data_IF_644515537639
#
_entry.id   IF_644515537639
#
_cell.length_a   1.000
_cell.length_b   1.000
_cell.length_c   1.000
_cell.angle_alpha   90.00
_cell.angle_beta   90.00
_cell.angle_gamma   90.00
#
_symmetry.space_group_name_H-M   'P 1'
#
loop_
_entity.id
_entity.type
_entity.pdbx_description
1 polymer ?
#
# COMPACT_ATOMS: atom_id res chain seq x y z
N UNK A 1 -4.42 10.37 -27.18
CA UNK A 1 -4.23 11.20 -25.90
C UNK A 1 -4.76 9.90 -24.74
N UNK A 2 -3.89 9.06 -23.85
CA UNK A 2 -4.46 7.86 -22.78
C UNK A 2 -4.74 8.65 -22.01
N UNK A 3 -6.05 8.04 -21.51
CA UNK A 3 -6.80 8.36 -20.77
C UNK A 3 -6.35 8.13 -19.19
N UNK A 4 -6.60 9.32 -18.43
CA UNK A 4 -6.30 9.66 -17.23
C UNK A 4 -6.37 8.29 -16.34
N UNK A 5 -7.26 7.14 -16.65
CA UNK A 5 -7.38 5.72 -16.56
C UNK A 5 -6.91 4.91 -16.52
N UNK A 6 -6.23 5.50 -17.76
CA UNK A 6 -4.92 4.05 -18.12
C UNK A 6 -3.59 4.60 -17.43
N UNK A 7 -3.22 5.19 -17.06
CA UNK A 7 -2.24 5.89 -16.43
C UNK A 7 -2.50 5.53 -14.87
N UNK A 8 -3.47 6.13 -14.39
CA UNK A 8 -3.63 5.39 -12.81
C UNK A 8 -3.75 3.59 -12.72
N UNK A 9 -4.45 3.28 -13.68
CA UNK A 9 -4.23 1.45 -14.01
C UNK A 9 -3.03 0.93 -13.93
N UNK A 10 -1.82 2.07 -14.61
CA UNK A 10 -0.60 1.46 -15.33
C UNK A 10 0.17 1.64 -13.49
N UNK A 11 -0.25 2.45 -12.77
CA UNK A 11 0.74 2.97 -11.41
C UNK A 11 0.11 1.67 -10.64
N UNK A 12 -1.25 0.83 -10.94
CA UNK A 12 -1.44 0.42 -9.75
C UNK A 12 -0.35 -1.01 -9.90
N UNK A 13 -0.53 -1.64 -11.20
CA UNK A 13 -0.51 -2.64 -11.96
C UNK A 13 1.64 -2.53 -11.60
N UNK A 14 2.08 -1.60 -11.69
CA UNK A 14 3.78 -1.64 -11.50
C UNK A 14 3.59 -1.82 -10.20
N UNK A 15 2.69 -1.16 -8.91
CA UNK A 15 3.20 -1.35 -7.65
C UNK A 15 2.55 -2.80 -6.68
N UNK A 16 2.20 -3.14 -8.27
CA UNK A 16 1.30 -5.03 -7.69
C UNK A 16 2.62 -5.93 -7.74
N UNK A 17 3.34 -5.83 -9.15
CA UNK A 17 4.29 -6.04 -9.69
C UNK A 17 5.63 -6.22 -8.80
N UNK A 18 5.61 -4.91 -8.41
CA UNK A 18 6.68 -4.40 -7.31
C UNK A 18 6.96 -4.99 -6.23
N UNK A 19 5.48 -5.03 -5.61
CA UNK A 19 5.34 -5.82 -4.16
C UNK A 19 5.63 -7.54 -4.46
N UNK A 20 4.88 -8.19 -5.24
CA UNK A 20 4.77 -9.61 -5.81
C UNK A 20 6.32 -10.16 -6.03
N UNK A 21 7.13 -9.10 -6.35
CA UNK A 21 8.53 -9.76 -6.48
C UNK A 21 9.35 -9.82 -5.29
N UNK A 22 9.17 -8.16 -4.47
CA UNK A 22 9.77 -8.62 -3.53
C UNK A 22 9.32 -9.07 -2.28
N UNK A 23 7.85 -9.63 -1.72
CA UNK A 23 7.55 -10.75 -1.69
C UNK A 23 7.89 -12.79 -2.11
N UNK A 24 7.89 -12.73 -3.16
CA UNK A 24 8.52 -13.83 -3.70
C UNK A 24 9.88 -13.50 -2.74
N UNK A 25 11.19 -12.99 -3.35
CA UNK A 25 12.22 -12.49 -2.74
C UNK A 25 12.17 -12.61 -1.59
N UNK A 26 11.47 -12.13 -0.77
CA UNK A 26 12.08 -12.35 0.91
C UNK A 26 11.22 -13.56 1.53
N UNK A 27 10.24 -14.35 1.14
CA UNK A 27 9.29 -15.54 1.89
C UNK A 27 9.83 -16.85 1.04
N UNK A 28 10.13 -16.62 -0.16
CA UNK A 28 10.44 -17.94 -1.16
C UNK A 28 9.09 -18.43 -1.86
N UNK A 29 8.20 -17.61 -1.83
CA UNK A 29 6.73 -18.47 -2.61
C UNK A 29 6.20 -17.30 -3.36
N UNK A 30 6.03 -18.06 -4.28
CA UNK A 30 5.33 -17.57 -5.83
C UNK A 30 3.88 -16.75 -5.78
N UNK A 31 4.19 -15.49 -6.48
CA UNK A 31 3.28 -14.88 -6.53
C UNK A 31 2.89 -14.57 -8.03
N UNK A 32 2.35 -15.13 -8.88
CA UNK A 32 2.37 -14.60 -10.51
C UNK A 32 0.55 -14.62 -10.66
N UNK A 33 0.48 -14.23 -12.19
CA UNK A 33 -0.73 -13.63 -12.82
C UNK A 33 -1.00 -12.53 -12.28
N UNK A 34 -1.32 -11.26 -13.35
CA UNK A 34 -1.99 -10.17 -13.03
C UNK A 34 -3.19 -10.15 -13.99
N UNK A 35 -4.41 -9.33 -12.85
CA UNK A 35 -5.29 -9.19 -13.99
C UNK A 35 -5.91 -8.28 -13.02
N UNK A 36 -6.07 -6.87 -14.06
CA UNK A 36 -7.30 -5.93 -13.45
C UNK A 36 -8.65 -6.39 -13.42
N UNK A 37 -9.34 -5.72 -12.33
CA UNK A 37 -10.43 -6.09 -11.92
C UNK A 37 -11.43 -4.99 -12.11
N UNK A 38 -12.76 -5.71 -12.25
CA UNK A 38 -13.69 -4.62 -12.83
C UNK A 38 -15.30 -5.27 -12.87
N UNK A 39 -16.85 -4.92 -12.68
CA UNK A 39 -16.62 -3.69 -11.12
C UNK A 39 -17.03 -4.46 -9.63
N UNK A 40 -16.37 -3.39 -8.68
CA UNK A 40 -16.55 -4.06 -7.63
C UNK A 40 -15.61 -4.77 -6.83
N UNK A 41 -14.47 -5.15 -7.34
CA UNK A 41 -12.62 -5.78 -6.76
C UNK A 41 -12.36 -4.93 -6.57
N UNK A 42 -11.05 -5.63 -6.15
CA UNK A 42 -9.76 -4.80 -5.40
C UNK A 42 -8.78 -4.59 -6.70
N UNK A 43 -8.11 -3.22 -6.85
CA UNK A 43 -7.40 -2.85 -8.16
C UNK A 43 -7.06 -4.36 -8.70
N UNK A 44 -6.23 -5.35 -8.35
CA UNK A 44 -5.79 -5.84 -8.80
C UNK A 44 -5.66 -7.41 -8.52
N UNK A 45 -6.11 -8.66 -9.04
CA UNK A 45 -5.97 -10.47 -8.74
C UNK A 45 -4.87 -10.63 -8.83
N UNK A 46 -4.29 -11.93 -7.96
CA UNK A 46 -2.97 -12.43 -8.15
C UNK A 46 -3.26 -13.99 -7.96
N UNK A 47 -2.30 -14.50 -7.98
CA UNK A 47 -2.23 -16.35 -7.91
C UNK A 47 -0.76 -16.19 -6.44
N UNK A 48 -1.34 -16.39 -5.46
CA UNK A 48 -0.24 -16.64 -4.23
C UNK A 48 -0.68 -18.38 -3.66
N UNK A 49 0.42 -19.19 -4.11
CA UNK A 49 0.62 -20.93 -4.12
C UNK A 49 -1.06 -21.31 -4.61
N UNK A 50 -1.32 -20.70 -5.44
CA UNK A 50 -2.29 -21.22 -6.94
C UNK A 50 -3.80 -20.80 -5.51
N UNK A 51 -3.22 -20.32 -4.94
CA UNK A 51 -5.21 -19.45 -4.17
C UNK A 51 -5.06 -17.88 -4.91
N UNK A 52 -6.40 -17.66 -4.86
CA UNK A 52 -6.96 -16.25 -5.45
C UNK A 52 -6.62 -15.61 -4.65
N UNK A 53 -5.90 -14.08 -4.72
CA UNK A 53 -5.08 -13.04 -3.63
C UNK A 53 -5.69 -11.90 -4.45
N UNK A 54 -6.34 -10.88 -3.78
CA UNK A 54 -6.82 -10.00 -4.73
C UNK A 54 -6.25 -8.68 -3.72
N UNK A 55 -5.54 -7.51 -4.68
CA UNK A 55 -4.71 -6.66 -4.00
C UNK A 55 -5.17 -5.34 -4.35
N UNK A 56 -5.75 -4.70 -3.23
CA UNK A 56 -6.14 -3.01 -3.12
C UNK A 56 -4.82 -2.42 -3.31
N UNK A 57 -4.72 -1.53 -4.03
CA UNK A 57 -3.40 -0.61 -3.99
C UNK A 57 -3.65 0.95 -3.47
N UNK A 58 -2.69 1.45 -2.98
CA UNK A 58 -2.53 2.90 -2.66
C UNK A 58 -1.04 3.79 -2.61
N UNK A 59 -0.73 4.81 -2.97
CA UNK A 59 -0.03 5.71 -2.73
C UNK A 59 0.17 6.53 -1.95
N UNK A 60 1.01 6.46 -0.79
CA UNK A 60 1.84 7.22 0.24
C UNK A 60 2.68 8.32 -0.68
N UNK A 61 2.14 9.57 -0.46
CA UNK A 61 2.53 11.33 -0.84
C UNK A 61 2.80 12.29 0.56
N UNK A 62 3.75 12.69 0.14
CA UNK A 62 3.94 13.69 0.75
C UNK A 62 3.52 15.38 1.16
N UNK A 63 2.82 15.44 0.03
CA UNK A 63 2.90 16.73 -0.76
C UNK A 63 1.66 17.09 -1.77
N UNK A 64 0.99 17.86 -1.53
CA UNK A 64 -0.05 18.16 -3.10
C UNK A 64 0.52 18.37 -4.22
N UNK A 65 1.95 18.47 -4.35
CA UNK A 65 2.72 18.84 -5.79
C UNK A 65 2.84 17.81 -5.96
N UNK A 66 3.50 16.87 -5.33
CA UNK A 66 4.18 15.29 -5.43
C UNK A 66 3.03 14.54 -5.65
N UNK A 67 2.30 14.75 -5.40
CA UNK A 67 0.85 13.83 -5.91
C UNK A 67 0.11 13.94 -6.59
N UNK A 68 0.07 15.44 -7.26
CA UNK A 68 -0.15 15.40 -8.99
C UNK A 68 1.01 15.31 -10.26
N UNK A 69 2.32 15.58 -9.83
CA UNK A 69 3.25 15.22 -10.23
C UNK A 69 2.98 13.77 -10.72
N UNK A 70 3.00 13.01 -9.91
CA UNK A 70 3.28 11.30 -10.02
C UNK A 70 2.05 11.00 -10.83
N UNK A 71 0.55 11.60 -10.33
CA UNK A 71 -0.64 11.20 -11.33
C UNK A 71 -0.85 12.04 -12.33
N UNK A 72 -0.08 12.65 -13.00
CA UNK A 72 -0.35 13.91 -13.71
C UNK A 72 -1.63 14.53 -14.26
N UNK A 73 -2.38 14.88 -12.94
CA UNK A 73 -3.38 15.18 -13.16
C UNK A 73 -3.50 16.20 -11.55
N UNK A 74 -4.44 17.60 -11.37
CA UNK A 74 -5.14 17.59 -10.12
C UNK A 74 -5.75 16.96 -9.28
N UNK A 75 -5.61 16.66 -8.11
CA UNK A 75 -6.17 16.02 -7.18
C UNK A 75 -7.72 16.45 -6.92
N UNK A 76 -8.33 15.30 -6.54
CA UNK A 76 -10.05 15.51 -6.35
C UNK A 76 -10.07 15.47 -5.00
N UNK A 77 -10.81 16.56 -4.46
CA UNK A 77 -11.29 16.61 -3.63
C UNK A 77 -10.34 15.65 -1.71
N UNK A 78 -11.12 14.93 -1.11
CA UNK A 78 -10.69 14.91 0.31
C UNK A 78 -8.69 13.94 0.64
N UNK A 79 -8.36 14.15 -0.44
CA UNK A 79 -6.80 13.95 -0.74
C UNK A 79 -5.93 15.04 -0.22
N UNK A 80 -6.33 16.49 -1.14
CA UNK A 80 -5.86 17.95 -1.26
C UNK A 80 -6.35 17.72 0.51
N UNK A 81 -7.17 17.90 1.39
CA UNK A 81 -7.43 18.01 2.83
C UNK A 81 -6.63 17.28 3.40
N UNK A 82 -6.27 16.03 2.81
CA UNK A 82 -5.19 15.17 3.80
C UNK A 82 -3.82 15.36 3.67
N UNK A 83 -3.42 16.37 2.54
CA UNK A 83 -2.00 17.07 2.29
C UNK A 83 -1.93 17.71 3.34
N UNK A 84 -2.76 18.96 2.93
CA UNK A 84 -3.01 20.19 4.17
C UNK A 84 -2.24 20.12 5.24
N UNK A 85 -3.79 18.74 6.03
CA UNK A 85 -3.27 18.56 7.59
C UNK A 85 -2.31 17.75 7.98
N UNK A 86 -1.56 17.18 6.84
CA UNK A 86 -0.16 16.88 7.59
C UNK A 86 0.59 18.04 7.75
N UNK A 87 0.89 19.25 6.77
CA UNK A 87 1.57 20.36 7.63
C UNK A 87 1.45 20.93 9.17
N UNK A 88 0.42 20.10 9.42
CA UNK A 88 0.47 20.89 10.67
C UNK A 88 0.86 19.57 11.84
N UNK A 89 1.88 19.13 11.45
CA UNK A 89 2.37 17.74 12.10
C UNK A 89 3.98 17.71 11.86
N UNK A 90 4.17 17.44 12.99
CA UNK A 90 5.73 17.67 12.87
C UNK A 90 6.43 16.52 11.83
N UNK A 91 7.56 17.03 10.89
CA UNK A 91 8.44 16.03 10.13
C UNK A 91 8.32 14.73 10.58
N UNK A 92 8.84 14.16 11.74
CA UNK A 92 9.02 12.60 12.10
C UNK A 92 7.35 12.07 12.36
N UNK A 93 6.44 12.86 12.24
CA UNK A 93 5.17 12.35 12.56
C UNK A 93 4.16 12.36 11.12
N UNK A 94 4.71 13.00 10.06
CA UNK A 94 3.77 13.09 8.72
C UNK A 94 3.39 11.59 8.08
N UNK A 95 4.64 10.55 7.98
CA UNK A 95 4.45 9.34 7.94
C UNK A 95 3.51 8.58 8.42
N UNK A 96 3.51 8.77 9.74
CA UNK A 96 2.61 7.96 10.55
C UNK A 96 0.93 8.37 10.55
N UNK A 97 1.10 9.62 10.48
CA UNK A 97 -0.77 10.51 10.23
C UNK A 97 -0.87 9.98 8.79
N UNK A 98 -0.17 10.05 8.13
CA UNK A 98 -0.34 9.80 6.57
C UNK A 98 -0.62 8.64 6.09
N UNK A 99 -0.15 7.65 6.68
CA UNK A 99 -0.57 6.47 7.11
C UNK A 99 -1.90 6.05 7.15
N UNK A 100 -1.74 6.25 8.46
CA UNK A 100 -3.56 5.63 9.49
C UNK A 100 -4.73 6.30 8.80
N UNK A 101 -4.22 7.86 8.16
CA UNK A 101 -5.02 8.53 7.35
C UNK A 101 -5.85 7.66 5.72
N UNK A 102 -4.68 7.20 5.04
CA UNK A 102 -5.17 6.15 4.13
C UNK A 102 -5.30 5.08 4.42
N UNK A 103 -5.35 4.04 5.62
CA UNK A 103 -5.56 2.99 5.90
C UNK A 103 -6.63 3.37 6.34
N UNK A 104 -7.44 4.33 7.39
CA UNK A 104 -8.43 4.72 7.61
C UNK A 104 -9.70 5.02 6.16
N UNK A 105 -9.00 5.52 5.33
CA UNK A 105 -10.13 5.60 4.40
C UNK A 105 -10.26 3.97 3.36
N UNK A 106 -9.10 3.38 3.44
CA UNK A 106 -9.58 2.19 2.68
C UNK A 106 -10.38 1.49 3.75
N UNK A 107 -10.23 1.39 4.81
CA UNK A 107 -10.62 0.35 5.50
C UNK A 107 -12.34 0.52 5.67
N UNK A 108 -12.76 1.68 4.99
CA UNK A 108 -14.33 2.15 4.84
C UNK A 108 -15.13 1.36 3.24
N UNK A 109 -13.88 0.33 2.59
CA UNK A 109 -14.09 -0.48 1.44
C UNK A 109 -14.73 -1.84 1.92
N UNK A 110 -15.90 -2.33 0.69
CA UNK A 110 -16.10 -3.79 0.88
C UNK A 110 -15.88 -4.05 -0.75
N UNK A 111 -15.63 -5.47 -0.64
CA UNK A 111 -15.48 -6.04 -1.91
C UNK A 111 -16.01 -7.32 -2.16
N UNK A 112 -16.35 -8.06 -3.02
CA UNK A 112 -16.65 -9.39 -3.63
C UNK A 112 -15.52 -9.91 -3.62
N UNK A 113 -14.73 -10.29 -2.57
CA UNK A 113 -13.05 -11.01 -2.25
C UNK A 113 -13.51 -11.56 -1.18
N UNK A 114 -12.63 -13.06 -1.30
CA UNK A 114 -12.50 -13.68 -0.35
C UNK A 114 -11.22 -13.45 0.42
N UNK A 115 -10.54 -13.09 -0.37
CA UNK A 115 -8.74 -12.37 0.12
C UNK A 115 -8.81 -11.23 -0.14
N UNK A 116 -8.37 -9.96 0.50
CA UNK A 116 -7.75 -8.86 0.22
C UNK A 116 -6.64 -8.69 1.26
N UNK A 117 -5.58 -8.06 0.26
CA UNK A 117 -4.46 -7.58 1.41
C UNK A 117 -3.98 -6.37 0.90
N UNK A 118 -3.67 -4.98 1.05
CA UNK A 118 -3.37 -3.66 1.19
C UNK A 118 -2.27 -3.48 0.77
N UNK A 119 -2.19 -2.89 -0.34
CA UNK A 119 -0.12 -2.18 -1.06
C UNK A 119 -0.08 -1.54 -0.91
N UNK A 120 0.79 -0.47 0.09
CA UNK A 120 0.66 0.93 -0.13
C UNK A 120 1.71 1.05 -0.39
N UNK A 121 2.59 2.00 -1.76
CA UNK A 121 3.29 2.29 -2.08
C UNK A 121 4.18 3.47 -1.33
N UNK A 122 5.44 3.43 -0.78
CA UNK A 122 5.60 4.85 -0.75
C UNK A 122 6.06 5.71 -1.90
N UNK A 123 5.85 7.17 -2.17
CA UNK A 123 5.71 7.55 -3.52
C UNK A 123 6.94 8.75 -2.42
N UNK A 124 7.04 8.93 -1.56
CA UNK A 124 7.97 10.26 -0.67
C UNK A 124 9.15 9.81 -0.73
N UNK A 125 10.40 10.13 -1.44
CA UNK A 125 11.30 10.08 -1.19
C UNK A 125 12.19 10.46 0.30
N UNK A 126 12.03 11.07 1.10
CA UNK A 126 12.61 11.37 2.20
C UNK A 126 12.00 10.86 3.50
N UNK A 127 10.64 9.95 3.33
CA UNK A 127 10.25 8.91 3.84
C UNK A 127 10.66 7.84 4.06
N UNK A 128 11.31 7.48 5.03
CA UNK A 128 12.11 5.87 4.64
C UNK A 128 11.32 5.13 5.57
N UNK A 129 11.15 3.78 5.54
CA UNK A 129 10.92 2.98 5.93
C UNK A 129 11.45 2.42 7.29
N UNK A 130 13.07 3.01 7.75
CA UNK A 130 13.48 2.76 9.05
C UNK A 130 13.05 3.46 9.90
N UNK A 131 12.49 4.61 9.69
CA UNK A 131 11.55 5.16 10.44
C UNK A 131 9.79 4.61 10.88
N UNK A 132 9.60 3.41 10.18
CA UNK A 132 8.73 2.54 10.59
C UNK A 132 8.86 1.27 11.32
N UNK A 133 10.20 0.77 10.76
CA UNK A 133 10.59 -0.34 11.17
C UNK A 133 10.66 -0.22 13.17
N UNK A 134 10.92 0.66 13.84
CA UNK A 134 10.44 0.96 15.84
C UNK A 134 9.33 1.34 15.56
N UNK A 135 8.57 1.68 15.00
CA UNK A 135 7.33 2.31 15.35
C UNK A 135 5.62 1.57 14.56
N UNK A 136 5.80 0.45 14.16
CA UNK A 136 4.53 0.07 12.89
C UNK A 136 3.20 -0.53 14.14
N UNK A 137 3.42 -0.31 15.34
CA UNK A 137 2.92 -0.55 16.90
C UNK A 137 2.11 0.44 17.22
N UNK A 138 2.23 1.86 16.38
CA UNK A 138 2.08 3.31 16.59
C UNK A 138 1.04 3.24 15.42
N UNK A 139 0.39 2.40 14.27
CA UNK A 139 -0.32 2.45 13.41
C UNK A 139 -1.32 2.45 14.47
N UNK A 140 -2.77 2.82 14.07
CA UNK A 140 -4.20 2.77 13.98
C UNK A 140 -4.79 1.70 12.71
N UNK A 141 -4.54 0.83 13.36
CA UNK A 141 -5.49 -0.01 12.37
C UNK A 141 -6.62 0.27 12.95
N UNK A 142 -8.29 0.25 11.74
CA UNK A 142 -9.47 -0.03 12.42
C UNK A 142 -9.14 -1.70 12.77
N UNK A 143 -10.61 -1.25 14.00
CA UNK A 143 -11.17 -3.19 13.60
C UNK A 143 -11.26 -3.22 12.98
N UNK A 144 -12.73 -2.76 11.88
CA UNK A 144 -12.79 -3.37 11.26
C UNK A 144 -12.63 -3.02 9.81
N UNK A 145 -12.22 -4.27 8.85
CA UNK A 145 -11.77 -3.87 7.79
C UNK A 145 -11.61 -5.07 6.96
N UNK A 146 -11.40 -5.18 5.38
CA UNK A 146 -11.67 -5.83 4.35
C UNK A 146 -10.26 -6.43 4.56
N UNK A 147 -8.96 -6.05 4.95
CA UNK A 147 -7.36 -6.73 4.86
C UNK A 147 -7.22 -7.59 5.59
N UNK A 148 -6.70 -9.01 5.21
CA UNK A 148 -6.17 -9.61 5.59
C UNK A 148 -4.67 -8.96 6.30
N UNK A 149 -4.07 -8.41 5.45
CA UNK A 149 -2.60 -7.82 5.43
C UNK A 149 -2.50 -6.65 4.71
N UNK A 150 -1.99 -5.48 5.35
CA UNK A 150 -1.05 -4.48 4.98
C UNK A 150 0.44 -4.39 5.16
N UNK A 151 0.63 -4.26 3.79
CA UNK A 151 2.04 -4.08 3.70
C UNK A 151 2.47 -2.61 3.03
N UNK A 152 3.52 -2.21 3.12
CA UNK A 152 4.65 -0.75 2.76
C UNK A 152 5.60 -1.62 2.15
N UNK A 153 5.61 -1.15 0.46
CA UNK A 153 6.40 -0.98 -0.35
C UNK A 153 7.39 0.32 0.19
N UNK A 154 9.04 0.30 0.09
CA UNK A 154 8.98 1.61 0.90
C UNK A 154 9.38 2.59 0.24
N UNK A 155 9.74 2.15 -1.18
CA UNK A 155 9.90 3.37 -1.76
C UNK A 155 9.59 3.34 -3.40
N UNK A 156 9.70 3.91 -4.30
CA UNK A 156 8.92 4.07 -5.71
C UNK A 156 10.00 2.75 -6.43
N UNK A 157 10.84 2.41 -6.26
CA UNK A 157 11.62 1.05 -6.69
C UNK A 157 11.94 -0.45 -6.37
N UNK A 158 11.60 -0.22 -5.24
CA UNK A 158 11.79 -1.62 -4.53
C UNK A 158 12.98 -1.55 -3.36
N UNK A 159 13.93 -0.96 -4.01
CA UNK A 159 15.05 -0.96 -3.24
C UNK A 159 14.80 -0.79 -1.53
N UNK A 160 14.32 0.15 -0.99
CA UNK A 160 14.07 0.04 0.48
C UNK A 160 13.16 -0.86 1.31
N UNK A 161 13.00 -2.04 0.29
CA UNK A 161 12.40 -3.09 0.83
C UNK A 161 11.11 -3.19 1.24
N UNK A 162 10.55 -3.97 1.73
CA UNK A 162 9.07 -4.43 2.03
C UNK A 162 8.95 -4.82 3.78
N UNK A 163 8.22 -3.65 3.87
CA UNK A 163 7.89 -3.64 5.55
C UNK A 163 6.25 -4.27 6.03
N UNK A 164 6.16 -5.27 6.30
CA UNK A 164 4.20 -5.52 7.12
C UNK A 164 4.07 -4.59 8.19
N UNK A 165 2.86 -4.10 7.75
CA UNK A 165 2.64 -3.45 9.01
C UNK A 165 1.11 -3.87 9.58
N UNK A 166 0.45 -5.07 8.92
CA UNK A 166 -0.55 -5.50 9.88
C UNK A 166 -0.58 -6.92 8.82
N UNK A 167 -1.08 -8.22 9.70
CA UNK A 167 -0.61 -8.32 11.08
C UNK A 167 0.53 -8.32 11.52
N UNK A 168 1.03 -7.55 12.76
CA UNK A 168 2.40 -7.29 12.88
C UNK A 168 3.01 -8.66 13.28
N UNK A 169 2.42 -9.58 13.65
CA UNK A 169 2.83 -11.37 13.69
C UNK A 169 3.84 -11.75 12.64
N UNK A 170 3.42 -10.92 10.82
CA UNK A 170 3.77 -12.15 10.10
C UNK A 170 5.62 -11.77 10.23
N UNK A 171 6.54 -11.43 10.79
CA UNK A 171 7.78 -11.20 11.00
C UNK A 171 8.24 -12.10 11.96
N UNK A 172 7.50 -12.98 13.07
CA UNK A 172 7.86 -13.93 14.12
C UNK A 172 7.45 -15.30 13.92
N UNK A 173 7.49 -15.80 13.23
CA UNK A 173 6.41 -17.44 12.69
C UNK A 173 7.93 -18.07 12.18
N UNK A 174 9.07 -17.97 12.20
CA UNK A 174 10.13 -18.90 12.29
C UNK A 174 11.15 -18.66 13.20
N UNK A 175 10.73 -18.13 14.42
CA UNK A 175 11.72 -19.03 15.27
C UNK A 175 11.44 -19.72 16.64
N UNK A 176 10.31 -20.76 15.93
CA UNK A 176 9.62 -21.57 17.05
C UNK A 176 9.36 -22.99 15.87
N UNK A 177 10.65 -23.38 15.33
CA UNK A 177 10.36 -24.72 15.09
C UNK A 177 11.95 -25.52 14.74
N UNK A 178 12.58 -25.30 15.49
CA UNK A 178 14.04 -26.38 15.85
C UNK A 178 13.85 -26.69 17.15
#
# INVERSE_FOLDING_TARGET
MKSSIDEKIALEHQAAKLFMRLYQQKFGVKMQHIWHNEPAKPDVSCYLQQQRLDLEIAHLYGSEAEAMKILGRELKGGTLEALQSLDHWPVAERLLQALNRLISNKAQKSYDSEKVWLVIRNAHPDWQAQELEQTPHLLKIPLKHPFEQIWLVADMTGQAGLVPLYPLSTANEKKEQN
#
